data_IF_559394263865
#
_entry.id   IF_559394263865
#
_cell.length_a   1.000
_cell.length_b   1.000
_cell.length_c   1.000
_cell.angle_alpha   90.00
_cell.angle_beta   90.00
_cell.angle_gamma   90.00
#
_symmetry.space_group_name_H-M   'P 1'
#
loop_
_entity.id
_entity.type
_entity.pdbx_description
1 polymer ?
#
# COMPACT_ATOMS: atom_id res chain seq x y z
N UNK A 1 2.27 26.77 -2.16
CA UNK A 1 3.55 25.73 -1.34
C UNK A 1 2.06 24.13 -1.52
N UNK A 2 3.06 23.35 -1.67
CA UNK A 2 2.46 21.55 -2.38
C UNK A 2 2.15 21.23 -0.78
N UNK A 3 0.82 20.96 -1.02
CA UNK A 3 -0.08 20.38 -0.22
C UNK A 3 0.57 18.45 -0.28
N UNK A 4 0.83 18.01 1.33
CA UNK A 4 1.55 16.52 0.95
C UNK A 4 0.67 16.08 2.29
N UNK A 5 0.96 14.52 2.37
CA UNK A 5 0.75 13.80 3.49
C UNK A 5 0.77 14.79 4.47
N UNK A 6 0.29 14.48 5.46
CA UNK A 6 1.13 14.60 6.97
C UNK A 6 1.53 13.33 7.47
N UNK A 7 2.67 13.52 8.16
CA UNK A 7 3.87 12.35 8.58
C UNK A 7 3.42 12.02 9.49
N UNK A 8 2.90 10.98 9.87
CA UNK A 8 2.59 10.07 10.66
C UNK A 8 3.98 9.74 11.83
N UNK A 9 3.91 9.69 12.96
CA UNK A 9 5.32 9.41 13.87
C UNK A 9 5.01 7.90 14.40
N UNK A 10 4.86 6.81 13.88
CA UNK A 10 4.60 5.61 13.91
C UNK A 10 4.11 4.84 12.76
N UNK A 11 5.07 3.46 12.14
CA UNK A 11 4.04 2.72 11.64
C UNK A 11 2.94 2.09 11.92
N UNK A 12 2.19 2.65 13.10
CA UNK A 12 1.26 1.33 13.19
C UNK A 12 0.05 2.33 12.64
N UNK A 13 0.39 4.02 12.75
CA UNK A 13 -0.47 5.23 12.76
C UNK A 13 -0.44 5.07 11.06
N UNK A 14 0.50 4.56 10.44
CA UNK A 14 0.70 4.86 8.76
C UNK A 14 -0.01 3.66 8.68
N UNK A 15 -0.03 2.89 9.04
CA UNK A 15 -0.72 1.27 8.97
C UNK A 15 -1.49 0.28 9.90
N UNK A 16 -2.68 1.07 9.89
CA UNK A 16 -3.43 0.92 11.15
C UNK A 16 -3.65 -0.46 11.00
N UNK A 17 -4.05 -1.38 11.78
CA UNK A 17 -4.02 -2.85 11.85
C UNK A 17 -5.62 -2.93 11.88
N UNK A 18 -5.94 -3.66 10.64
CA UNK A 18 -7.57 -3.68 10.53
C UNK A 18 -7.59 -4.96 9.88
N UNK A 19 -9.08 -5.81 9.88
CA UNK A 19 -8.94 -7.04 8.75
C UNK A 19 -9.48 -6.43 7.46
N UNK A 20 -8.88 -6.90 6.91
CA UNK A 20 -9.38 -6.56 5.03
C UNK A 20 -11.17 -7.72 4.61
N UNK A 21 -10.57 -8.47 5.25
CA UNK A 21 -11.95 -9.19 5.23
C UNK A 21 -11.25 -10.00 3.59
N UNK A 22 -10.27 -10.30 3.30
CA UNK A 22 -10.18 -10.73 1.75
C UNK A 22 -9.07 -11.39 1.91
N UNK A 23 -8.96 -12.82 1.16
CA UNK A 23 -7.66 -13.52 1.06
C UNK A 23 -7.42 -13.33 -0.67
N UNK A 24 -6.08 -13.17 -1.10
CA UNK A 24 -5.84 -12.91 -2.25
C UNK A 24 -5.55 -14.81 -2.64
N UNK A 25 -5.97 -14.55 -3.74
CA UNK A 25 -5.75 -16.16 -4.46
C UNK A 25 -4.65 -16.30 -5.50
N UNK A 26 -4.34 -17.42 -5.86
CA UNK A 26 -2.95 -17.96 -6.75
C UNK A 26 -2.20 -17.20 -6.25
N UNK A 27 -1.53 -16.26 -7.40
CA UNK A 27 0.02 -15.65 -7.45
C UNK A 27 -0.38 -14.28 -6.48
N UNK A 28 -1.44 -13.86 -6.25
CA UNK A 28 -1.76 -12.17 -6.13
C UNK A 28 -1.49 -12.11 -4.61
N UNK A 29 -0.86 -10.90 -4.24
CA UNK A 29 -0.65 -10.40 -3.06
C UNK A 29 -1.58 -9.47 -2.67
N UNK A 30 -1.82 -9.53 -1.21
CA UNK A 30 -2.68 -8.14 -0.54
C UNK A 30 -1.84 -7.07 0.26
N UNK A 31 -2.33 -5.91 -0.24
CA UNK A 31 -1.22 -4.77 0.22
C UNK A 31 -2.47 -3.93 1.18
N UNK A 32 -1.50 -3.45 2.01
CA UNK A 32 -2.05 -2.23 2.92
C UNK A 32 -1.91 -0.86 2.01
N UNK A 33 -2.21 -0.33 1.95
CA UNK A 33 -1.43 0.78 1.83
C UNK A 33 -1.49 2.78 2.47
N UNK A 34 -0.58 2.98 2.85
CA UNK A 34 -0.06 3.79 3.90
C UNK A 34 -1.71 4.58 4.08
N UNK A 35 -1.66 4.91 4.97
CA UNK A 35 -2.55 6.19 4.92
C UNK A 35 -2.51 7.31 4.96
N UNK A 36 -3.13 8.33 4.26
CA UNK A 36 -3.18 9.38 4.44
C UNK A 36 -3.96 10.45 4.91
N UNK A 37 -3.25 11.27 5.79
CA UNK A 37 -4.62 12.17 6.73
C UNK A 37 -5.02 12.89 5.61
N UNK A 38 -6.76 13.16 5.78
CA UNK A 38 -7.22 14.11 5.11
C UNK A 38 -7.21 15.84 5.50
N UNK A 39 -7.61 16.65 4.66
CA UNK A 39 -7.25 18.08 4.95
C UNK A 39 -7.04 18.11 6.70
N UNK A 40 -6.21 19.46 6.50
CA UNK A 40 -5.98 19.82 7.64
C UNK A 40 -7.08 20.67 8.67
N UNK A 41 -6.44 21.21 9.80
CA UNK A 41 -7.63 21.79 10.42
C UNK A 41 -7.69 23.19 9.52
N UNK A 42 -8.96 23.30 9.42
CA UNK A 42 -9.39 24.82 8.81
C UNK A 42 -9.97 23.96 7.20
N UNK A 43 -10.32 22.86 7.05
CA UNK A 43 -10.74 22.00 6.04
C UNK A 43 -10.04 22.36 4.51
N UNK A 44 -8.69 22.65 4.81
CA UNK A 44 -8.24 22.85 3.55
C UNK A 44 -8.02 21.66 2.40
N UNK A 45 -8.21 21.83 1.58
CA UNK A 45 -8.68 20.60 0.31
C UNK A 45 -7.18 20.47 -0.84
N UNK A 46 -7.02 19.76 -1.02
CA UNK A 46 -5.90 19.02 -2.09
C UNK A 46 -6.44 19.98 -3.52
N UNK A 47 -5.35 20.29 -4.42
CA UNK A 47 -5.37 21.42 -5.17
C UNK A 47 -4.90 20.48 -6.31
N UNK A 48 -5.47 20.84 -7.25
CA UNK A 48 -5.72 20.10 -8.65
C UNK A 48 -4.11 19.95 -9.04
N UNK A 49 -3.04 20.27 -8.67
CA UNK A 49 -1.86 19.79 -9.01
C UNK A 49 -1.74 18.61 -8.22
N UNK A 50 -2.11 18.36 -6.81
CA UNK A 50 -1.89 16.95 -5.83
C UNK A 50 -2.07 16.07 -6.70
N UNK A 51 -3.86 15.99 -7.33
CA UNK A 51 -4.03 15.07 -8.15
C UNK A 51 -3.12 15.13 -9.39
N UNK A 52 -2.77 15.42 -9.95
CA UNK A 52 -1.72 15.32 -11.28
C UNK A 52 -0.50 14.30 -10.51
N UNK A 53 0.04 14.84 -9.65
CA UNK A 53 0.88 14.59 -8.70
C UNK A 53 1.06 12.94 -8.55
N UNK A 54 -0.41 12.66 -7.97
CA UNK A 54 -1.13 11.44 -7.75
C UNK A 54 -1.04 10.35 -8.65
N UNK A 55 -1.50 11.01 -9.89
CA UNK A 55 -1.26 10.26 -10.80
C UNK A 55 0.09 9.40 -11.33
N UNK A 56 1.11 9.91 -11.13
CA UNK A 56 2.13 9.98 -11.77
C UNK A 56 2.95 9.01 -10.23
N UNK A 57 2.51 8.84 -9.48
CA UNK A 57 2.95 8.28 -8.15
C UNK A 57 2.89 6.94 -8.37
N UNK A 58 3.76 5.94 -7.20
CA UNK A 58 3.59 4.64 -7.10
C UNK A 58 3.36 5.30 -5.44
N UNK A 59 2.73 3.90 -5.13
CA UNK A 59 2.49 3.69 -3.57
C UNK A 59 2.98 3.28 -2.73
N UNK A 60 3.28 3.44 -1.37
CA UNK A 60 3.70 3.11 -0.47
C UNK A 60 2.86 1.60 0.46
N UNK A 61 3.28 0.72 0.34
CA UNK A 61 2.60 -0.61 0.95
C UNK A 61 3.15 -1.07 1.54
N UNK A 62 2.25 -1.79 2.81
CA UNK A 62 2.70 -3.10 3.43
C UNK A 62 1.90 -4.57 3.15
N UNK A 63 2.78 -5.50 3.17
CA UNK A 63 2.38 -6.60 2.43
C UNK A 63 1.34 -7.16 3.75
N UNK A 64 0.18 -7.98 3.51
CA UNK A 64 -0.65 -8.24 5.02
C UNK A 64 -0.90 -9.88 4.03
N UNK A 65 -1.09 -10.20 2.76
CA UNK A 65 -1.18 -10.99 2.79
C UNK A 65 -0.66 -12.16 1.19
N UNK A 66 -0.17 -13.38 1.15
CA UNK A 66 0.40 -13.88 0.06
C UNK A 66 -0.71 -15.09 -0.22
N UNK A 67 -0.73 -14.79 -1.73
CA UNK A 67 -1.86 -16.38 -1.79
C UNK A 67 -0.62 -17.44 -2.38
N UNK A 68 -1.25 -18.30 -1.94
CA UNK A 68 -0.43 -19.69 -2.04
C UNK A 68 0.51 -20.12 -2.94
N UNK A 69 0.33 -19.39 -4.16
CA UNK A 69 1.70 -19.81 -5.40
C UNK A 69 2.22 -17.91 -5.06
N UNK A 70 2.09 -17.38 -4.54
CA UNK A 70 3.17 -16.13 -4.67
C UNK A 70 4.18 -16.40 -5.07
N UNK A 71 5.07 -15.81 -5.89
CA UNK A 71 6.59 -16.20 -5.94
C UNK A 71 6.90 -17.47 -6.54
N UNK A 72 6.47 -18.29 -7.13
CA UNK A 72 6.29 -19.55 -7.60
C UNK A 72 6.30 -19.32 -8.77
N UNK A 73 6.86 -20.28 -9.79
CA UNK A 73 6.59 -20.37 -10.67
C UNK A 73 5.39 -20.99 -11.09
N UNK A 74 4.23 -20.75 -12.17
CA UNK A 74 3.13 -21.53 -12.46
C UNK A 74 3.21 -22.88 -12.89
N UNK A 75 4.01 -23.04 -13.82
CA UNK A 75 4.48 -24.17 -14.32
C UNK A 75 5.14 -25.20 -13.72
N UNK A 76 5.76 -25.03 -12.94
CA UNK A 76 6.68 -26.10 -12.28
C UNK A 76 6.52 -25.75 -10.72
N UNK A 77 5.78 -24.72 -9.81
CA UNK A 77 5.59 -25.31 -8.67
C UNK A 77 6.83 -24.47 -8.10
N UNK A 78 7.65 -24.09 -8.68
CA UNK A 78 9.21 -24.34 -7.92
C UNK A 78 9.46 -22.40 -7.65
N UNK A 79 10.11 -22.26 -6.49
CA UNK A 79 10.36 -20.82 -5.96
C UNK A 79 11.33 -20.32 -7.74
N UNK A 80 10.82 -18.73 -7.21
CA UNK A 80 11.79 -18.15 -8.48
C UNK A 80 12.95 -18.11 -7.85
N UNK A 81 13.77 -18.18 -9.29
CA UNK A 81 15.07 -18.25 -8.95
C UNK A 81 16.06 -16.98 -8.13
N UNK A 82 14.82 -16.03 -8.29
CA UNK A 82 15.89 -15.23 -6.83
C UNK A 82 14.87 -15.45 -5.42
N UNK A 83 14.29 -16.19 -5.47
CA UNK A 83 13.32 -16.34 -4.12
C UNK A 83 12.07 -15.54 -4.28
N UNK A 84 11.25 -15.30 -3.03
CA UNK A 84 10.11 -14.51 -2.80
C UNK A 84 10.35 -13.36 -2.92
N UNK A 85 9.79 -12.56 -3.20
CA UNK A 85 10.57 -11.03 -3.35
C UNK A 85 10.14 -10.65 -2.16
N UNK A 86 9.12 -10.26 -1.30
CA UNK A 86 8.35 -10.21 -0.50
C UNK A 86 7.78 -10.72 0.62
N UNK A 87 7.79 -11.21 2.24
CA UNK A 87 6.84 -11.68 2.95
C UNK A 87 5.99 -10.42 3.89
N UNK A 88 5.42 -11.47 4.33
CA UNK A 88 3.92 -10.65 5.08
C UNK A 88 5.05 -9.67 5.99
N UNK A 89 4.19 -8.48 6.03
CA UNK A 89 5.04 -7.65 6.84
C UNK A 89 5.75 -6.50 6.35
N UNK A 90 6.66 -7.00 5.04
CA UNK A 90 7.72 -5.82 4.41
C UNK A 90 6.28 -4.61 3.67
N UNK A 91 7.47 -4.08 3.90
CA UNK A 91 6.94 -2.67 3.16
C UNK A 91 7.57 -2.46 1.87
N UNK A 92 7.00 -1.89 1.04
CA UNK A 92 6.94 -1.77 -0.72
C UNK A 92 6.25 -0.52 -1.24
N UNK A 93 7.34 -0.69 -2.68
CA UNK A 93 6.57 0.43 -3.45
C UNK A 93 5.56 -0.35 -4.69
N UNK A 94 4.09 0.08 -5.01
CA UNK A 94 3.41 -0.41 -5.75
C UNK A 94 2.55 0.34 -6.70
N UNK A 95 2.58 -0.25 -8.04
CA UNK A 95 2.07 1.11 -9.09
C UNK A 95 0.52 1.06 -8.57
N UNK A 96 0.21 2.54 -8.80
CA UNK A 96 -1.01 2.97 -8.18
C UNK A 96 -2.46 2.55 -9.15
N UNK A 97 -1.47 2.19 -10.42
CA UNK A 97 -3.05 1.74 -11.00
C UNK A 97 -3.08 0.20 -11.43
N UNK A 98 -2.26 -0.74 -10.62
CA UNK A 98 -2.54 -1.83 -10.63
C UNK A 98 -3.53 -2.66 -9.81
N UNK A 99 -3.97 -3.94 -10.61
CA UNK A 99 -5.15 -4.43 -9.52
C UNK A 99 -6.48 -4.30 -9.33
N UNK A 100 -6.78 -4.39 -8.34
CA UNK A 100 -7.66 -4.06 -7.68
C UNK A 100 -7.98 -2.99 -6.45
N UNK A 101 -8.60 -2.29 -5.68
CA UNK A 101 -8.07 -1.67 -4.85
C UNK A 101 -9.41 -1.43 -4.17
N UNK A 102 -9.83 -1.42 -2.71
CA UNK A 102 -10.64 -1.30 -2.27
C UNK A 102 -10.24 -0.91 -0.77
N UNK A 103 -11.64 -0.63 0.00
CA UNK A 103 -11.24 0.48 0.90
C UNK A 103 -12.05 -0.28 2.15
N UNK A 104 -11.99 -0.30 3.84
CA UNK A 104 -12.85 -0.38 4.57
C UNK A 104 -12.50 0.05 5.98
N UNK A 105 -13.81 0.13 6.49
CA UNK A 105 -13.43 1.77 7.91
C UNK A 105 -12.50 1.56 8.82
N UNK A 106 -11.81 2.53 9.42
CA UNK A 106 -10.86 2.30 10.09
C UNK A 106 -11.47 2.12 11.40
N UNK A 107 -10.54 0.91 11.93
CA UNK A 107 -11.43 0.37 13.70
C UNK A 107 -11.81 1.01 14.43
N UNK A 108 -11.26 2.51 14.39
CA UNK A 108 -11.71 2.99 15.86
C UNK A 108 -11.98 4.41 14.73
N UNK A 109 -11.68 5.27 13.75
CA UNK A 109 -11.75 6.44 13.28
C UNK A 109 -13.27 6.07 12.27
N UNK A 110 -14.17 6.30 12.50
CA UNK A 110 -15.26 5.41 11.13
C UNK A 110 -15.54 7.05 10.39
N UNK A 111 -14.85 7.76 10.37
CA UNK A 111 -14.92 8.79 9.50
C UNK A 111 -13.51 8.61 8.29
N UNK A 112 -12.83 7.48 8.78
CA UNK A 112 -11.69 7.87 7.93
C UNK A 112 -11.53 6.35 7.34
N UNK A 113 -10.91 5.63 6.22
CA UNK A 113 -10.63 4.35 5.50
C UNK A 113 -9.23 4.24 5.51
N UNK A 114 -9.37 2.58 5.46
CA UNK A 114 -8.40 1.81 5.47
C UNK A 114 -8.53 1.60 3.66
N UNK A 115 -7.47 1.99 3.26
CA UNK A 115 -7.14 1.23 1.88
C UNK A 115 -5.74 0.14 1.55
N UNK A 116 -6.77 -0.54 0.36
CA UNK A 116 -6.00 -2.13 0.42
C UNK A 116 -5.76 -2.63 -1.24
N UNK A 117 -5.07 -2.86 -1.14
CA UNK A 117 -4.64 -3.00 -3.07
C UNK A 117 -4.39 -4.65 -3.72
N UNK A 118 -4.76 -4.84 -4.29
CA UNK A 118 -4.49 -6.61 -4.51
C UNK A 118 -3.70 -6.51 -6.13
N UNK A 119 -2.93 -7.28 -6.28
CA UNK A 119 -2.41 -7.62 -7.33
C UNK A 119 -1.37 -8.70 -7.67
N UNK A 120 -0.84 -8.91 -8.82
CA UNK A 120 0.29 -10.14 -8.91
C UNK A 120 1.53 -9.67 -8.31
N UNK A 121 1.90 -10.94 -8.34
CA UNK A 121 3.22 -10.98 -7.27
C UNK A 121 4.54 -10.25 -8.28
N UNK A 122 4.38 -10.01 -9.59
CA UNK A 122 5.50 -9.83 -10.11
C UNK A 122 5.31 -8.06 -10.87
N UNK A 123 4.29 -7.51 -10.07
CA UNK A 123 3.49 -5.67 -10.32
C UNK A 123 4.74 -4.95 -9.47
N UNK A 124 4.45 -5.54 -8.69
CA UNK A 124 5.61 -5.06 -7.37
C UNK A 124 6.80 -4.11 -8.18
N UNK A 125 7.25 -3.07 -6.92
CA UNK A 125 8.57 -2.52 -7.68
C UNK A 125 9.92 -2.69 -6.72
N UNK A 126 9.99 -2.31 -5.88
CA UNK A 126 10.76 -2.48 -4.88
C UNK A 126 10.04 -2.71 -3.65
N UNK A 127 11.38 -3.13 -2.37
CA UNK A 127 11.03 -3.26 -1.30
C UNK A 127 12.22 -2.14 -0.58
N UNK A 128 10.83 -1.46 0.43
CA UNK A 128 11.09 -0.43 1.02
C UNK A 128 11.28 -0.54 2.19
N UNK A 129 12.91 -0.11 2.87
CA UNK A 129 13.13 -0.37 4.11
C UNK A 129 12.21 0.47 5.36
N UNK A 130 12.20 -0.94 6.17
CA UNK A 130 11.06 -0.17 7.66
C UNK A 130 11.54 1.10 8.28
N UNK A 131 12.54 1.25 7.96
CA UNK A 131 12.98 2.92 8.53
C UNK A 131 12.50 3.96 7.70
N UNK A 132 12.71 3.60 6.42
CA UNK A 132 12.55 4.67 5.85
C UNK A 132 10.78 4.81 4.94
N UNK A 133 10.02 4.22 5.43
CA UNK A 133 9.02 4.25 5.15
C UNK A 133 7.86 5.57 5.90
N UNK A 134 8.17 5.70 6.98
CA UNK A 134 7.40 7.05 7.10
C UNK A 134 8.29 8.42 6.02
N UNK A 135 9.47 8.73 5.86
CA UNK A 135 10.03 9.54 5.25
C UNK A 135 9.92 9.47 3.67
N UNK A 136 9.28 8.38 3.32
CA UNK A 136 8.80 8.46 2.26
C UNK A 136 7.10 9.13 1.80
N UNK A 137 6.91 10.11 0.86
CA UNK A 137 5.81 10.81 0.93
C UNK A 137 5.13 10.13 -0.59
N UNK A 138 3.94 10.46 0.08
CA UNK A 138 2.95 10.13 -1.12
C UNK A 138 2.18 11.43 -1.19
N UNK A 139 2.19 12.08 -2.05
CA UNK A 139 1.39 13.07 -2.27
C UNK A 139 -0.20 12.74 -2.54
N UNK A 140 -1.20 13.61 -2.33
CA UNK A 140 -2.51 13.09 -1.89
C UNK A 140 -3.51 14.33 -2.71
#
# INVERSE_FOLDING_TARGET
>A
MAIREQDFSTLEEAFPECDSGVTPLGARILFQLKSVKKASKGGILFVKETRDTEQAQSLIAKVIALGPIAFLNRDTGQPWTEGAWLKVGDYCRVPRWSGDRFQVPHPTDHEEEISFQIMNDFETFARVNPDRVLDMRQFV
#
